data_IF_589152163317
#
_entry.id   IF_589152163317
#
_cell.length_a   1.000
_cell.length_b   1.000
_cell.length_c   1.000
_cell.angle_alpha   90.00
_cell.angle_beta   90.00
_cell.angle_gamma   90.00
#
_symmetry.space_group_name_H-M   'P 1'
#
loop_
_entity.id
_entity.type
_entity.pdbx_description
1 polymer ?
#
# COMPACT_ATOMS: atom_id res chain seq x y z
N UNK A 1 23.26 1.56 27.81
CA UNK A 1 23.27 0.05 27.69
C UNK A 1 22.75 -0.28 26.48
N UNK A 2 23.73 -1.35 25.81
CA UNK A 2 23.12 -1.99 24.53
C UNK A 2 22.38 -3.34 25.25
N UNK A 3 21.12 -2.69 24.56
CA UNK A 3 19.84 -3.49 25.16
C UNK A 3 18.45 -2.74 24.18
N UNK A 4 18.01 -4.24 23.93
CA UNK A 4 16.75 -3.83 23.05
C UNK A 4 15.77 -4.56 24.00
N UNK A 5 14.62 -3.75 23.95
CA UNK A 5 13.24 -4.47 24.88
C UNK A 5 12.26 -5.11 24.12
N UNK A 6 11.61 -5.76 23.69
CA UNK A 6 10.48 -6.82 22.73
C UNK A 6 9.78 -6.73 23.78
N UNK A 7 8.61 -6.07 23.54
CA UNK A 7 6.83 -6.11 24.06
C UNK A 7 6.60 -7.47 24.04
N UNK A 8 5.30 -8.07 24.69
CA UNK A 8 4.81 -9.51 24.29
C UNK A 8 4.41 -9.55 23.02
N UNK A 9 4.66 -10.84 22.82
CA UNK A 9 4.20 -11.07 21.32
C UNK A 9 2.51 -11.89 21.78
N UNK A 10 1.31 -11.13 21.35
CA UNK A 10 -0.24 -11.61 21.54
C UNK A 10 -0.88 -12.41 20.48
N UNK A 11 -1.55 -13.64 20.64
CA UNK A 11 -2.46 -14.01 19.62
C UNK A 11 -3.85 -13.31 18.93
N UNK A 12 -4.41 -13.61 18.08
CA UNK A 12 -5.28 -12.60 17.70
C UNK A 12 -6.65 -12.38 18.69
N UNK A 13 -6.79 -13.29 19.70
CA UNK A 13 -7.53 -13.50 20.98
C UNK A 13 -6.79 -12.50 22.11
N UNK A 14 -5.55 -11.83 21.99
CA UNK A 14 -5.00 -11.58 22.67
C UNK A 14 -4.22 -12.05 24.12
N UNK A 15 -3.75 -13.35 24.14
CA UNK A 15 -3.42 -14.13 25.01
C UNK A 15 -1.85 -14.01 24.65
N UNK A 16 -0.59 -13.98 25.41
CA UNK A 16 0.25 -13.65 25.53
C UNK A 16 1.09 -14.72 24.66
N UNK A 17 1.68 -15.31 23.84
CA UNK A 17 2.43 -16.09 23.27
C UNK A 17 4.18 -16.12 23.68
N UNK A 18 4.44 -15.19 23.76
CA UNK A 18 5.71 -14.92 23.89
C UNK A 18 5.53 -13.56 25.04
N UNK A 19 6.03 -13.81 25.97
CA UNK A 19 6.51 -12.74 27.41
C UNK A 19 7.20 -11.61 26.83
N UNK A 20 7.06 -10.03 27.25
CA UNK A 20 8.02 -9.32 27.36
C UNK A 20 9.39 -9.67 27.29
N UNK A 21 10.35 -9.34 26.85
CA UNK A 21 11.58 -9.87 27.45
C UNK A 21 12.92 -8.68 26.78
N UNK A 22 13.90 -8.73 27.52
CA UNK A 22 15.08 -8.02 27.30
C UNK A 22 16.16 -8.91 26.35
N UNK A 23 16.66 -8.35 25.72
CA UNK A 23 18.11 -8.75 25.05
C UNK A 23 19.25 -7.98 25.00
N UNK A 24 20.48 -8.30 25.42
CA UNK A 24 21.85 -7.38 25.37
C UNK A 24 21.86 -7.78 23.55
N UNK A 25 22.81 -6.89 23.26
CA UNK A 25 23.54 -7.07 21.82
C UNK A 25 25.38 -6.14 21.96
N UNK A 26 25.75 -6.78 21.19
CA UNK A 26 26.99 -5.68 20.76
C UNK A 26 26.90 -5.09 19.67
N UNK A 27 26.35 -5.35 18.63
CA UNK A 27 25.43 -4.89 17.56
C UNK A 27 24.12 -5.16 17.17
N UNK A 28 22.82 -4.02 16.84
CA UNK A 28 22.24 -4.03 16.39
C UNK A 28 22.11 -3.85 14.95
N UNK A 29 21.12 -4.56 14.25
CA UNK A 29 20.75 -4.10 13.01
C UNK A 29 19.19 -3.71 12.97
N UNK A 30 18.93 -2.67 12.33
CA UNK A 30 17.61 -2.50 12.39
C UNK A 30 17.15 -2.29 10.86
N UNK A 31 16.19 -3.44 10.14
CA UNK A 31 15.68 -3.63 8.82
C UNK A 31 14.45 -3.88 9.28
N UNK A 32 13.03 -3.04 9.04
CA UNK A 32 12.31 -3.07 9.50
C UNK A 32 11.34 -2.98 8.49
N UNK A 33 11.59 -2.26 7.31
CA UNK A 33 11.15 -1.91 6.24
C UNK A 33 10.22 -0.63 6.32
N UNK A 34 9.46 -0.25 6.02
CA UNK A 34 8.14 0.81 5.86
C UNK A 34 7.13 -0.13 6.18
N UNK A 35 6.05 1.07 6.03
CA UNK A 35 4.59 1.20 5.86
C UNK A 35 4.05 1.75 4.86
N UNK A 36 2.60 1.61 4.60
CA UNK A 36 1.79 2.67 3.38
C UNK A 36 2.00 4.52 4.12
N UNK A 37 2.12 5.66 3.75
CA UNK A 37 1.82 6.84 4.16
C UNK A 37 0.52 6.87 3.45
N UNK A 38 -0.25 8.04 3.97
CA UNK A 38 -1.40 8.23 3.64
C UNK A 38 -1.61 9.93 3.64
N UNK A 39 -0.28 9.96 3.92
CA UNK A 39 -0.27 12.01 4.41
C UNK A 39 -1.30 12.31 4.94
N UNK A 40 -1.80 11.80 5.69
CA UNK A 40 -3.10 12.32 6.34
C UNK A 40 -4.35 12.61 5.83
N UNK A 41 -4.35 11.95 4.41
CA UNK A 41 -5.67 12.48 4.00
C UNK A 41 -7.27 12.06 4.25
N UNK A 42 -7.63 12.85 4.19
CA UNK A 42 -9.04 12.81 5.33
C UNK A 42 -9.90 11.54 4.45
N UNK A 43 -10.17 10.71 5.59
CA UNK A 43 -11.02 9.82 5.16
C UNK A 43 -10.17 8.17 4.73
N UNK A 44 -8.74 8.43 4.58
CA UNK A 44 -8.04 7.53 3.73
C UNK A 44 -8.18 6.53 4.73
N UNK A 45 -7.28 6.32 5.72
CA UNK A 45 -7.08 5.69 6.44
C UNK A 45 -8.33 4.37 7.03
N UNK A 46 -9.76 5.10 7.01
CA UNK A 46 -10.87 4.92 7.30
C UNK A 46 -11.44 4.14 6.15
N UNK A 47 -11.30 4.68 4.80
CA UNK A 47 -12.08 3.62 3.68
C UNK A 47 -11.04 3.58 2.34
N UNK A 48 -9.80 3.19 2.76
CA UNK A 48 -8.83 2.76 2.09
C UNK A 48 -7.91 1.35 2.50
N UNK A 49 -7.86 0.26 1.47
CA UNK A 49 -6.90 -0.85 1.58
C UNK A 49 -5.84 -0.58 1.78
N UNK A 50 -5.08 -0.69 2.83
CA UNK A 50 -3.45 -0.38 2.62
C UNK A 50 -3.00 -2.66 2.46
N UNK A 51 -1.92 -2.23 1.80
CA UNK A 51 -0.95 -3.45 1.25
C UNK A 51 0.20 -3.89 1.99
N UNK A 52 0.38 -3.35 3.17
CA UNK A 52 1.48 -3.65 3.90
C UNK A 52 2.06 -4.62 4.81
N UNK A 53 1.03 -5.62 5.27
CA UNK A 53 1.31 -7.09 5.26
C UNK A 53 -0.01 -8.01 4.34
N UNK A 54 0.57 -9.37 4.80
CA UNK A 54 -0.11 -10.39 4.05
C UNK A 54 -1.68 -10.26 4.53
N UNK A 55 -2.14 -10.03 6.02
CA UNK A 55 -3.48 -9.97 6.93
C UNK A 55 -3.97 -8.83 5.29
N UNK A 56 -3.20 -7.73 5.54
CA UNK A 56 -3.95 -6.73 4.76
C UNK A 56 -4.15 -6.93 3.40
N UNK A 57 -3.46 -8.06 2.82
CA UNK A 57 -3.54 -8.42 1.28
C UNK A 57 -4.68 -9.72 1.01
N UNK A 58 -4.43 -10.47 2.35
CA UNK A 58 -5.80 -11.41 2.53
C UNK A 58 -7.17 -10.58 2.57
N UNK A 59 -7.36 -9.47 3.37
CA UNK A 59 -8.55 -9.10 3.32
C UNK A 59 -9.06 -8.14 2.34
N UNK A 60 -8.00 -7.66 1.65
CA UNK A 60 -8.66 -7.12 0.36
C UNK A 60 -8.63 -8.17 -0.48
N UNK A 61 -8.01 -9.48 -1.24
CA UNK A 61 -8.51 -10.35 -1.51
C UNK A 61 -10.21 -10.95 -1.37
N UNK A 62 -10.30 -10.97 0.22
CA UNK A 62 -11.19 -11.17 0.52
C UNK A 62 -12.79 -10.50 0.34
N UNK A 63 -12.57 -9.41 -0.08
CA UNK A 63 -13.54 -8.30 -0.45
C UNK A 63 -13.43 -8.03 -1.84
N UNK A 64 -12.49 -8.52 -2.60
CA UNK A 64 -12.83 -8.75 -3.91
C UNK A 64 -14.03 -10.05 -4.19
N UNK A 65 -13.18 -11.08 -3.56
CA UNK A 65 -14.15 -12.38 -3.91
C UNK A 65 -15.69 -12.42 -3.39
N UNK A 66 -15.89 -11.63 -1.99
CA UNK A 66 -17.36 -10.87 -1.92
C UNK A 66 -17.79 -10.09 -3.12
N UNK A 67 -17.26 -9.60 -3.76
CA UNK A 67 -17.88 -8.58 -4.84
C UNK A 67 -18.33 -9.72 -6.13
N UNK A 68 -17.26 -11.15 -6.37
CA UNK A 68 -18.15 -11.57 -7.24
C UNK A 68 -18.84 -12.53 -6.75
N UNK A 69 -18.60 -13.01 -5.67
CA UNK A 69 -20.17 -13.84 -4.96
C UNK A 69 -21.35 -13.48 -4.85
N UNK A 70 -21.49 -12.50 -4.42
CA UNK A 70 -22.45 -11.49 -4.30
C UNK A 70 -23.34 -11.01 -6.19
N UNK A 71 -22.56 -10.86 -6.61
CA UNK A 71 -22.68 -10.64 -8.18
C UNK A 71 -23.60 -12.10 -8.54
N UNK A 72 -22.90 -13.05 -8.19
CA UNK A 72 -23.05 -14.64 -8.85
C UNK A 72 -24.44 -14.55 -8.12
N UNK A 73 -24.35 -14.65 -7.28
CA UNK A 73 -25.37 -14.82 -6.24
C UNK A 73 -27.19 -14.01 -6.26
N UNK A 74 -26.90 -12.96 -6.55
CA UNK A 74 -27.91 -11.99 -7.32
C UNK A 74 -28.96 -12.95 -8.17
N UNK A 75 -30.25 -12.21 -8.49
CA UNK A 75 -31.04 -12.73 -8.80
C UNK A 75 -31.88 -11.60 -9.71
N UNK A 76 -30.42 -10.16 -10.30
CA UNK A 76 -31.14 -9.34 -11.12
C UNK A 76 -30.25 -9.47 -12.50
N UNK A 77 -30.87 -9.02 -13.37
CA UNK A 77 -30.06 -9.11 -14.95
C UNK A 77 -29.43 -7.97 -15.02
N UNK A 78 -29.20 -6.80 -13.74
CA UNK A 78 -28.58 -5.85 -13.82
C UNK A 78 -26.79 -6.30 -13.98
N UNK A 79 -25.96 -5.39 -15.27
CA UNK A 79 -25.13 -6.14 -15.51
C UNK A 79 -24.00 -5.35 -14.30
N UNK A 80 -23.49 -6.55 -13.02
CA UNK A 80 -22.80 -5.77 -11.83
C UNK A 80 -21.78 -5.42 -12.17
N UNK A 81 -21.16 -4.51 -11.48
CA UNK A 81 -19.69 -3.90 -12.21
C UNK A 81 -18.91 -3.62 -10.86
N UNK A 82 -17.64 -4.08 -11.07
CA UNK A 82 -16.48 -3.41 -9.98
C UNK A 82 -15.85 -2.40 -10.10
N UNK A 83 -15.51 -1.39 -9.37
CA UNK A 83 -14.96 -0.38 -9.16
C UNK A 83 -13.73 -0.07 -8.74
N UNK A 84 -12.75 -0.39 -8.98
CA UNK A 84 -11.50 -0.53 -8.21
C UNK A 84 -10.59 0.87 -8.09
N UNK A 85 -10.57 1.14 -7.34
CA UNK A 85 -9.24 2.94 -7.42
C UNK A 85 -7.89 2.67 -6.50
N UNK A 86 -6.97 2.68 -7.30
CA UNK A 86 -5.73 2.16 -6.69
C UNK A 86 -4.81 4.05 -6.12
N UNK A 87 -4.62 4.32 -5.52
CA UNK A 87 -3.97 5.62 -5.55
C UNK A 87 -2.79 5.24 -5.19
N UNK A 88 -1.41 6.01 -6.17
CA UNK A 88 -0.52 5.29 -6.30
C UNK A 88 0.03 4.98 -7.58
N UNK A 89 0.91 5.15 -8.15
CA UNK A 89 1.22 4.61 -9.52
C UNK A 89 2.82 4.75 -9.57
N UNK A 90 3.02 3.87 -8.56
CA UNK A 90 4.53 3.47 -8.00
C UNK A 90 4.62 2.23 -8.71
N UNK A 91 5.70 1.20 -8.29
CA UNK A 91 5.84 0.02 -8.67
C UNK A 91 4.91 -1.10 -8.28
N UNK A 92 4.37 -0.81 -6.83
CA UNK A 92 2.86 -1.54 -6.11
C UNK A 92 1.87 -1.18 -6.77
N UNK A 93 1.12 -0.25 -7.39
CA UNK A 93 0.16 -0.06 -7.58
C UNK A 93 -0.25 -0.16 -8.77
N UNK A 94 0.81 -0.20 -10.04
CA UNK A 94 1.15 -0.84 -11.20
C UNK A 94 0.88 -2.13 -11.61
N UNK A 95 1.65 -2.65 -10.61
CA UNK A 95 1.67 -4.13 -10.32
C UNK A 95 0.40 -4.81 -10.14
N UNK A 96 -0.33 -4.03 -8.75
CA UNK A 96 -1.99 -4.32 -8.28
C UNK A 96 -2.32 -4.25 -9.49
N UNK A 97 -2.59 -3.18 -10.47
CA UNK A 97 -3.66 -2.58 -10.97
C UNK A 97 -3.67 -3.34 -12.24
N UNK A 98 -2.11 -4.21 -13.14
CA UNK A 98 -1.88 -5.28 -13.74
C UNK A 98 -2.69 -6.53 -13.07
N UNK A 99 -2.57 -6.96 -12.15
CA UNK A 99 -2.79 -7.96 -11.79
C UNK A 99 -4.29 -8.34 -11.58
N UNK A 100 -5.05 -6.76 -10.81
CA UNK A 100 -6.32 -6.79 -11.09
C UNK A 100 -6.92 -7.34 -12.41
N UNK A 101 -6.29 -6.89 -13.76
CA UNK A 101 -7.23 -6.97 -14.81
C UNK A 101 -6.87 -8.72 -15.11
N UNK A 102 -5.89 -9.44 -14.92
CA UNK A 102 -5.53 -11.16 -14.83
C UNK A 102 -6.69 -11.59 -14.42
N UNK A 103 -6.68 -11.18 -12.92
CA UNK A 103 -7.66 -12.11 -11.92
C UNK A 103 -8.93 -11.76 -12.41
N UNK A 104 -9.29 -10.90 -12.57
CA UNK A 104 -10.93 -11.20 -13.55
C UNK A 104 -10.97 -11.70 -14.73
N UNK A 105 -9.85 -11.88 -15.57
CA UNK A 105 -10.02 -13.17 -16.47
C UNK A 105 -10.18 -14.49 -15.75
N UNK A 106 -9.07 -14.72 -15.05
CA UNK A 106 -9.17 -15.77 -14.15
C UNK A 106 -10.52 -16.03 -13.74
N UNK A 107 -10.87 -15.48 -12.81
CA UNK A 107 -13.05 -15.62 -12.16
C UNK A 107 -13.54 -16.06 -13.17
N UNK A 108 -13.50 -15.24 -14.36
CA UNK A 108 -14.63 -15.60 -14.87
C UNK A 108 -14.54 -16.92 -15.52
N UNK A 109 -13.02 -17.32 -15.86
CA UNK A 109 -12.67 -19.18 -16.19
C UNK A 109 -13.27 -19.92 -15.46
N UNK A 110 -12.96 -19.72 -13.99
CA UNK A 110 -13.52 -20.26 -12.87
C UNK A 110 -15.05 -20.39 -12.53
N UNK A 111 -15.87 -19.80 -13.28
CA UNK A 111 -17.51 -19.68 -13.74
C UNK A 111 -17.81 -18.28 -13.15
N UNK A 112 -17.18 -17.85 -12.48
CA UNK A 112 -17.66 -16.39 -11.58
C UNK A 112 -17.71 -15.34 -12.92
N UNK A 113 -18.37 -15.67 -13.51
CA UNK A 113 -18.46 -14.93 -15.10
C UNK A 113 -19.13 -14.03 -14.88
N UNK A 114 -20.67 -13.64 -14.15
CA UNK A 114 -21.39 -12.24 -14.11
C UNK A 114 -20.94 -10.74 -13.79
N UNK A 115 -19.79 -10.80 -13.44
CA UNK A 115 -18.72 -10.00 -13.43
C UNK A 115 -17.81 -10.39 -14.84
N UNK A 116 -18.44 -9.90 -16.05
CA UNK A 116 -17.61 -10.01 -17.33
C UNK A 116 -15.69 -9.09 -16.67
N UNK A 117 -14.66 -9.56 -17.57
CA UNK A 117 -13.45 -8.61 -17.30
C UNK A 117 -14.01 -6.91 -17.25
N UNK A 118 -14.06 -6.83 -18.84
CA UNK A 118 -14.80 -5.75 -18.96
C UNK A 118 -15.73 -4.75 -17.94
N UNK A 119 -16.34 -5.30 -16.62
CA UNK A 119 -17.17 -4.81 -15.72
C UNK A 119 -16.53 -4.54 -14.88
N UNK A 120 -14.88 -4.77 -14.68
CA UNK A 120 -14.25 -4.22 -13.60
C UNK A 120 -13.38 -3.02 -14.31
N UNK A 121 -13.67 -2.14 -13.64
CA UNK A 121 -13.02 -1.23 -14.02
C UNK A 121 -12.09 -0.49 -12.72
N UNK A 122 -10.85 -0.09 -13.30
CA UNK A 122 -9.57 0.03 -12.53
C UNK A 122 -9.40 1.49 -12.44
N UNK A 123 -9.29 2.45 -11.85
CA UNK A 123 -8.66 3.71 -11.81
C UNK A 123 -7.49 3.65 -10.90
N UNK A 124 -5.87 3.72 -11.99
CA UNK A 124 -5.22 4.31 -11.38
C UNK A 124 -4.70 5.78 -10.99
N UNK A 125 -4.83 6.35 -9.76
CA UNK A 125 -4.59 7.59 -9.82
C UNK A 125 -3.16 8.50 -8.99
N UNK A 126 -2.63 9.14 -9.52
CA UNK A 126 -0.88 9.55 -9.47
C UNK A 126 -1.20 11.34 -8.72
N UNK A 127 -0.60 11.29 -7.96
CA UNK A 127 0.23 12.73 -8.47
C UNK A 127 0.87 13.34 -9.05
N UNK A 128 1.76 12.80 -8.99
CA UNK A 128 2.89 13.51 -10.24
C UNK A 128 2.45 13.07 -11.87
N UNK A 129 3.34 13.67 -12.15
CA UNK A 129 3.03 14.13 -13.78
C UNK A 129 3.29 12.86 -14.58
N UNK A 130 3.39 10.97 -14.17
CA UNK A 130 3.88 10.50 -14.77
C UNK A 130 3.97 8.82 -13.84
N UNK A 131 3.18 8.06 -14.34
CA UNK A 131 3.65 6.37 -13.55
C UNK A 131 4.90 6.43 -13.45
N UNK A 132 4.99 5.27 -12.45
CA UNK A 132 6.99 5.16 -12.23
C UNK A 132 7.45 6.03 -11.46
N UNK A 133 7.17 7.42 -10.90
CA UNK A 133 8.06 8.17 -10.80
C UNK A 133 9.32 8.09 -10.87
N UNK A 134 9.60 7.21 -9.79
CA UNK A 134 10.79 7.19 -9.49
C UNK A 134 12.54 6.38 -10.62
N UNK A 135 11.65 5.47 -11.60
CA UNK A 135 12.47 5.35 -12.62
C UNK A 135 12.02 5.77 -14.15
N UNK A 136 13.10 6.22 -14.83
CA UNK A 136 13.45 6.46 -15.97
C UNK A 136 12.13 6.62 -16.96
N UNK A 137 11.77 7.83 -17.55
CA UNK A 137 10.52 7.96 -18.27
C UNK A 137 10.82 6.90 -19.58
N UNK A 138 11.58 6.90 -20.04
CA UNK A 138 11.84 5.20 -21.21
C UNK A 138 11.17 4.03 -20.72
N UNK A 139 10.63 3.95 -19.37
CA UNK A 139 10.27 2.82 -18.08
C UNK A 139 8.61 3.27 -18.44
N UNK A 140 8.05 4.30 -17.68
CA UNK A 140 7.13 4.76 -17.34
C UNK A 140 5.88 5.16 -18.38
N UNK A 141 6.56 5.78 -19.40
CA UNK A 141 5.87 5.96 -20.92
C UNK A 141 5.24 4.72 -21.41
N UNK A 142 5.68 3.40 -21.63
CA UNK A 142 5.60 2.65 -22.08
C UNK A 142 4.71 1.68 -21.25
N UNK A 143 4.77 1.79 -19.47
CA UNK A 143 3.82 1.07 -18.72
C UNK A 143 2.61 1.69 -18.86
N UNK A 144 2.63 3.09 -18.89
CA UNK A 144 1.54 3.45 -18.95
C UNK A 144 0.48 3.39 -20.32
N UNK A 145 1.00 3.27 -21.07
CA UNK A 145 -0.01 2.87 -22.66
C UNK A 145 -0.20 1.54 -22.73
N UNK A 146 0.56 0.23 -21.76
CA UNK A 146 0.22 -1.32 -21.55
C UNK A 146 -0.65 -0.89 -20.69
N UNK A 147 -1.22 0.17 -19.30
CA UNK A 147 -2.11 -0.05 -18.59
C UNK A 147 -3.42 0.57 -19.61
N UNK A 148 -3.25 1.46 -20.41
CA UNK A 148 -4.44 1.54 -20.75
C UNK A 148 -4.95 0.61 -22.31
N UNK A 149 -3.70 -0.24 -22.27
CA UNK A 149 -4.25 -1.23 -23.52
C UNK A 149 -4.83 -2.61 -22.70
N UNK A 150 -4.62 -2.60 -21.10
CA UNK A 150 -5.56 -3.35 -20.22
C UNK A 150 -6.57 -2.70 -19.89
N UNK A 151 -7.35 -1.58 -20.31
CA UNK A 151 -8.43 -1.01 -19.94
C UNK A 151 -8.48 -0.56 -18.62
N UNK A 152 -7.66 0.11 -17.98
CA UNK A 152 -7.06 0.46 -16.77
C UNK A 152 -7.17 2.11 -17.39
N UNK A 153 -8.02 2.94 -15.79
CA UNK A 153 -8.03 4.75 -16.28
C UNK A 153 -6.74 4.88 -15.60
N UNK A 154 -5.87 5.44 -16.20
CA UNK A 154 -4.96 6.30 -15.65
C UNK A 154 -5.25 7.87 -15.11
N UNK A 155 -4.77 8.48 -14.25
CA UNK A 155 -5.33 9.33 -14.35
C UNK A 155 -3.53 10.37 -13.26
N UNK A 156 -3.12 11.08 -14.20
CA UNK A 156 -1.82 11.86 -13.43
C UNK A 156 -2.12 12.87 -13.29
N UNK A 157 -1.42 13.68 -12.56
CA UNK A 157 -1.66 15.20 -11.77
C UNK A 157 -2.32 15.44 -10.82
N UNK A 158 -3.11 13.80 -10.22
CA UNK A 158 -4.25 14.10 -9.83
C UNK A 158 -3.88 13.55 -8.41
N UNK A 159 -4.07 14.80 -7.49
CA UNK A 159 -3.57 14.57 -5.95
C UNK A 159 -5.06 14.27 -5.19
N UNK A 160 -5.37 13.14 -5.09
CA UNK A 160 -6.56 12.48 -3.79
C UNK A 160 -6.50 13.77 -2.38
N UNK A 161 -7.51 14.39 -2.27
CA UNK A 161 -7.28 15.07 -1.39
C UNK A 161 -8.22 14.69 0.07
N UNK A 162 -9.75 13.79 -0.59
CA UNK A 162 -10.34 13.44 0.48
C UNK A 162 -10.81 11.65 0.03
N UNK A 163 -10.86 10.91 0.70
CA UNK A 163 -11.35 9.34 0.78
C UNK A 163 -13.17 9.46 1.55
N UNK A 164 -13.61 9.19 0.87
CA UNK A 164 -15.24 8.69 1.14
C UNK A 164 -15.73 7.20 1.35
N UNK A 165 -16.80 7.17 1.74
CA UNK A 165 -17.31 5.46 1.48
C UNK A 165 -17.41 5.26 0.04
N UNK A 166 -17.68 5.65 -0.47
CA UNK A 166 -18.28 5.00 -2.28
C UNK A 166 -17.31 6.02 -3.23
N UNK A 167 -16.19 6.97 -3.00
CA UNK A 167 -15.92 7.93 -3.56
C UNK A 167 -14.32 8.21 -3.42
N UNK A 168 -13.01 8.92 -3.81
CA UNK A 168 -12.01 9.30 -4.20
C UNK A 168 -12.44 10.80 -4.08
N UNK A 169 -11.68 12.25 -3.90
CA UNK A 169 -12.65 13.29 -3.89
C UNK A 169 -10.65 13.83 -4.42
N UNK A 170 -10.49 14.52 -5.24
CA UNK A 170 -8.63 15.01 -5.86
C UNK A 170 -9.13 16.43 -5.37
N UNK A 171 -7.98 16.66 -5.83
CA UNK A 171 -7.34 18.45 -4.93
C UNK A 171 -8.16 19.12 -6.20
N UNK A 172 -8.52 18.96 -7.48
CA UNK A 172 -9.22 19.63 -8.44
C UNK A 172 -10.42 19.02 -8.39
N UNK A 173 -11.44 18.82 -7.32
CA UNK A 173 -12.56 18.38 -7.06
C UNK A 173 -13.31 17.04 -7.66
N UNK A 174 -12.83 16.85 -8.73
CA UNK A 174 -13.09 15.56 -9.69
C UNK A 174 -13.17 14.15 -8.57
N UNK A 175 -14.55 13.87 -8.85
CA UNK A 175 -15.30 12.62 -7.90
C UNK A 175 -14.87 11.39 -8.74
N UNK A 176 -14.26 10.31 -8.26
CA UNK A 176 -14.14 9.01 -8.70
C UNK A 176 -14.51 7.94 -7.82
N UNK A 177 -15.83 7.68 -8.43
CA UNK A 177 -16.42 6.35 -7.62
C UNK A 177 -15.95 5.05 -7.35
N UNK A 178 -15.57 4.54 -6.15
CA UNK A 178 -15.22 3.52 -6.15
C UNK A 178 -15.79 2.38 -5.37
N UNK A 179 -15.78 1.07 -5.57
CA UNK A 179 -16.32 -0.14 -4.27
C UNK A 179 -15.35 -0.56 -3.83
N UNK A 180 -14.15 -0.33 -4.61
CA UNK A 180 -12.63 -0.90 -3.49
C UNK A 180 -11.42 0.14 -3.87
N UNK A 181 -11.19 0.44 -2.96
CA UNK A 181 -10.31 1.58 -2.80
C UNK A 181 -8.64 1.13 -2.05
N UNK A 182 -7.79 1.18 -2.76
CA UNK A 182 -6.83 0.74 -2.18
C UNK A 182 -5.27 2.08 -2.38
N UNK A 183 -4.62 2.17 -1.56
CA UNK A 183 -4.03 2.95 -0.86
C UNK A 183 -2.69 2.75 -1.29
N UNK A 184 -1.59 2.78 -2.46
CA UNK A 184 -0.44 2.56 -2.64
C UNK A 184 0.51 3.49 -3.09
N UNK A 185 0.11 5.01 -2.23
CA UNK A 185 0.78 5.99 -2.27
C UNK A 185 1.69 6.09 -0.76
N UNK A 186 2.98 6.57 -1.65
CA UNK A 186 4.53 6.96 -0.52
C UNK A 186 4.38 5.86 0.43
N UNK A 187 5.72 6.17 1.09
CA UNK A 187 6.08 5.07 2.36
C UNK A 187 6.50 5.99 3.35
N UNK A 188 6.32 5.21 4.61
CA UNK A 188 6.70 6.32 5.59
C UNK A 188 8.24 4.42 6.30
N UNK A 189 8.37 4.80 7.26
CA UNK A 189 8.83 4.19 7.99
C UNK A 189 8.64 3.88 9.45
N UNK A 190 8.23 2.75 9.99
CA UNK A 190 7.36 2.50 11.13
C UNK A 190 7.39 3.06 12.23
N UNK A 191 6.28 3.97 12.97
CA UNK A 191 6.22 5.33 14.10
C UNK A 191 7.30 4.90 14.72
N UNK A 192 7.33 3.77 15.85
CA UNK A 192 7.93 3.10 16.89
C UNK A 192 9.51 3.50 16.68
N UNK A 193 10.08 3.57 14.93
CA UNK A 193 11.24 4.77 15.25
C UNK A 193 11.71 5.76 15.41
N UNK A 194 10.63 6.31 15.75
CA UNK A 194 10.63 7.90 16.18
C UNK A 194 11.22 8.18 17.69
N UNK A 195 10.98 7.27 18.67
CA UNK A 195 11.25 7.30 19.44
C UNK A 195 12.12 5.84 20.60
N UNK A 196 13.20 5.11 19.46
CA UNK A 196 13.97 4.84 19.93
C UNK A 196 15.49 5.44 20.42
N UNK A 197 15.07 5.58 21.91
CA UNK A 197 16.74 6.33 22.62
C UNK A 197 17.21 7.21 21.97
N UNK A 198 16.72 8.23 21.24
CA UNK A 198 17.51 9.24 20.80
C UNK A 198 18.24 9.04 19.51
N UNK A 199 17.81 7.93 18.69
CA UNK A 199 18.48 7.94 17.39
C UNK A 199 17.70 9.09 16.60
N UNK A 200 18.43 10.00 15.63
CA UNK A 200 17.35 10.41 14.54
C UNK A 200 17.16 9.91 13.79
N UNK A 201 15.52 10.58 13.61
CA UNK A 201 14.76 10.11 12.10
C UNK A 201 14.32 11.44 11.67
N UNK A 202 14.33 11.25 10.15
CA UNK A 202 13.56 12.17 9.28
C UNK A 202 12.31 12.83 9.72
N UNK A 203 11.65 13.25 8.34
CA UNK A 203 9.98 13.55 8.46
C UNK A 203 9.42 12.00 8.58
N UNK A 204 9.67 11.14 7.45
CA UNK A 204 9.12 10.02 7.83
C UNK A 204 9.45 9.02 8.33
N UNK A 205 10.20 9.37 9.54
CA UNK A 205 10.74 8.09 10.47
C UNK A 205 11.91 7.34 10.21
N UNK A 206 12.22 7.62 8.53
CA UNK A 206 13.57 6.88 8.32
C UNK A 206 14.42 7.18 9.59
N UNK A 207 15.77 6.52 9.89
CA UNK A 207 16.82 6.31 10.96
C UNK A 207 17.73 7.13 10.13
N UNK A 208 18.16 8.10 10.12
CA UNK A 208 19.39 8.73 9.90
C UNK A 208 20.50 7.80 9.86
N UNK A 209 21.39 7.74 8.41
CA UNK A 209 23.01 6.94 8.91
C UNK A 209 23.50 7.44 8.29
N UNK A 210 25.05 7.08 8.28
CA UNK A 210 26.02 7.39 7.78
C UNK A 210 26.78 6.27 6.44
N UNK A 211 26.94 6.43 5.46
CA UNK A 211 27.27 5.85 4.51
C UNK A 211 28.13 4.19 4.90
N UNK A 212 28.32 4.36 6.08
CA UNK A 212 28.63 2.89 6.93
C UNK A 212 27.18 2.02 7.04
N UNK A 213 26.50 2.80 7.03
CA UNK A 213 24.87 2.53 7.67
C UNK A 213 24.74 2.38 9.09
N UNK A 214 25.51 2.81 9.72
CA UNK A 214 25.23 3.21 10.91
C UNK A 214 24.84 4.30 11.46
N UNK A 215 23.46 4.20 12.47
CA UNK A 215 23.01 5.83 13.03
C UNK A 215 24.32 6.75 13.41
N UNK A 216 23.78 8.04 13.14
CA UNK A 216 24.27 8.77 13.17
C UNK A 216 24.68 9.13 15.05
N UNK A 217 23.88 8.47 15.73
CA UNK A 217 24.12 8.53 17.31
C UNK A 217 24.78 7.20 17.78
N UNK A 218 24.60 6.27 17.41
CA UNK A 218 25.62 4.74 18.04
C UNK A 218 25.88 4.38 16.62
N UNK A 219 27.72 3.78 17.28
CA UNK A 219 28.16 3.18 16.30
C UNK A 219 27.57 1.82 15.94
N UNK A 220 27.59 1.05 17.22
CA UNK A 220 26.83 -0.09 17.54
C UNK A 220 25.76 -0.23 17.16
N UNK A 221 24.58 0.47 16.35
CA UNK A 221 23.44 0.32 15.51
C UNK A 221 23.20 0.78 14.27
N UNK A 222 23.13 -0.04 13.38
CA UNK A 222 22.96 0.20 11.55
C UNK A 222 21.39 -0.16 11.45
N UNK A 223 21.04 0.43 10.27
CA UNK A 223 20.10 0.72 9.82
C UNK A 223 20.40 0.46 7.93
N UNK A 224 19.30 -0.31 7.61
CA UNK A 224 19.12 -0.65 6.13
C UNK A 224 17.45 -0.72 5.30
N UNK A 225 17.49 -0.45 4.35
CA UNK A 225 16.47 -0.48 3.83
C UNK A 225 15.31 0.43 3.78
N UNK A 226 13.67 0.19 3.44
CA UNK A 226 13.16 1.42 3.62
C UNK A 226 13.12 2.29 4.84
N UNK A 227 13.36 1.57 5.94
CA UNK A 227 13.66 2.09 7.47
C UNK A 227 14.85 3.02 7.24
N UNK A 228 15.74 3.30 6.24
CA UNK A 228 17.08 4.47 7.24
C UNK A 228 17.35 5.04 5.79
N UNK A 229 17.42 6.39 5.84
CA UNK A 229 18.16 7.20 5.57
C UNK A 229 19.80 7.68 4.84
N UNK A 230 20.33 6.75 4.56
CA UNK A 230 21.46 7.37 3.75
C UNK A 230 21.44 8.77 3.06
N UNK A 231 23.27 9.37 3.23
CA UNK A 231 23.07 10.19 1.81
C UNK A 231 23.80 9.99 1.23
#
# INVERSE_FOLDING_TARGET
QKKIQLAATLDEEGRELVPARVLGYDSLVIAVGSTTNDFGTEGAAQHCLFLDTRKQAERFHQQLLNHYLRAHAGQTDAVEQISVAIVGAGATGVELAAELHNAAHELAAYGLDRIKPENMHITLIEAGPRVLPALPERIGGPVHKTLEKLGVTVLTNSAVSEVTADALITSSGQVIPASLKVWAAGIRAPGFLKDIDGLETNRINQLQVLQTLQTTRDENIFAFGDCAACP
#
